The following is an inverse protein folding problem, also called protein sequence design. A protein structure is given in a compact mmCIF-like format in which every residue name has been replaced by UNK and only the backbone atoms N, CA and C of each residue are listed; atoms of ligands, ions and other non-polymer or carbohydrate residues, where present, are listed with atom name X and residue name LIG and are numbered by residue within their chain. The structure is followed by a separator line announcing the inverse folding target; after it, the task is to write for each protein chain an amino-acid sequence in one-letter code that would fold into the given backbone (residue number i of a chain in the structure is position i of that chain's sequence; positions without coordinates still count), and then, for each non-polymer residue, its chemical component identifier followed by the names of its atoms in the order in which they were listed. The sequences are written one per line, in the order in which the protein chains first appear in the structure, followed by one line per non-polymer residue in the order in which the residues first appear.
data_IF_781707759975
#
_entry.id   IF_781707759975
#
_cell.length_a   1.000
_cell.length_b   1.000
_cell.length_c   1.000
_cell.angle_alpha   90.00
_cell.angle_beta   90.00
_cell.angle_gamma   90.00
#
_symmetry.space_group_name_H-M   'P 1'
#
loop_
_entity.id
_entity.type
_entity.pdbx_description
1 polymer ?
#
# COMPACT_ATOMS: atom_id res chain seq x y z
N UNK A 1 -29.99 -58.14 5.40
CA UNK A 1 -29.03 -57.77 5.24
C UNK A 1 -28.61 -56.16 5.19
N UNK A 2 -28.25 -55.40 5.84
CA UNK A 2 -28.53 -53.99 5.50
C UNK A 2 -27.37 -53.64 5.51
N UNK A 3 -27.21 -52.21 4.38
CA UNK A 3 -25.85 -51.79 4.22
C UNK A 3 -25.52 -50.55 5.43
N UNK A 4 -24.70 -50.15 6.45
CA UNK A 4 -24.59 -49.39 7.21
C UNK A 4 -24.06 -47.95 6.43
N UNK A 5 -24.83 -47.04 6.41
CA UNK A 5 -24.76 -45.39 5.78
C UNK A 5 -23.69 -44.83 6.64
N UNK A 6 -22.83 -44.95 6.53
CA UNK A 6 -21.50 -43.96 6.87
C UNK A 6 -22.19 -42.46 7.10
N UNK A 7 -21.99 -41.91 8.08
CA UNK A 7 -22.32 -40.27 8.26
C UNK A 7 -21.09 -39.65 8.39
N UNK A 8 -20.72 -39.27 7.43
CA UNK A 8 -19.21 -38.43 7.25
C UNK A 8 -20.00 -37.09 8.23
N UNK A 9 -19.22 -36.68 9.33
CA UNK A 9 -18.91 -36.03 10.43
C UNK A 9 -18.03 -34.58 9.51
N UNK A 10 -18.33 -33.69 9.37
CA UNK A 10 -17.23 -32.89 9.08
C UNK A 10 -16.47 -32.00 10.49
N UNK A 11 -15.10 -32.82 10.81
CA UNK A 11 -14.63 -32.18 11.64
C UNK A 11 -14.00 -31.82 11.69
N UNK A 12 -13.60 -29.76 11.91
CA UNK A 12 -13.02 -29.14 12.25
C UNK A 12 -12.79 -28.42 11.25
N UNK A 13 -13.20 -27.71 10.39
CA UNK A 13 -12.33 -26.31 9.81
C UNK A 13 -12.06 -25.41 10.89
N UNK A 14 -10.80 -25.98 10.77
CA UNK A 14 -9.49 -24.89 11.21
C UNK A 14 -10.39 -23.93 10.99
N UNK A 15 -10.81 -22.89 11.97
CA UNK A 15 -10.76 -21.24 11.93
C UNK A 15 -9.28 -20.98 11.71
N UNK A 16 -8.62 -20.23 10.62
CA UNK A 16 -7.40 -19.49 10.82
C UNK A 16 -7.15 -18.21 11.76
N UNK A 17 -6.93 -18.61 12.42
CA UNK A 17 -6.74 -17.81 13.67
C UNK A 17 -5.76 -16.45 12.96
N UNK A 18 -6.58 -14.99 13.24
CA UNK A 18 -5.93 -13.59 13.18
C UNK A 18 -4.79 -13.96 13.51
N UNK A 19 -3.90 -14.79 14.11
CA UNK A 19 -2.52 -14.99 14.59
C UNK A 19 -1.43 -15.29 13.66
N UNK A 20 -2.58 -16.61 12.81
CA UNK A 20 -1.58 -17.51 11.79
C UNK A 20 -1.80 -16.44 10.45
N UNK A 21 -2.16 -15.81 10.17
CA UNK A 21 -2.15 -14.63 9.11
C UNK A 21 -1.31 -13.78 9.16
N UNK A 22 -1.21 -12.87 10.61
CA UNK A 22 -0.56 -11.86 10.74
C UNK A 22 1.25 -12.38 10.41
N UNK A 23 1.84 -13.24 10.97
CA UNK A 23 2.70 -14.35 11.21
C UNK A 23 3.36 -14.41 9.59
N UNK A 24 1.97 -14.66 8.58
CA UNK A 24 2.62 -14.96 7.49
C UNK A 24 2.91 -13.98 6.30
N UNK A 25 2.60 -12.44 6.60
CA UNK A 25 1.96 -11.46 5.96
C UNK A 25 3.75 -10.80 6.65
N UNK A 26 4.05 -11.33 8.08
CA UNK A 26 5.58 -10.83 8.50
C UNK A 26 7.05 -11.34 8.75
N UNK A 27 6.65 -12.18 7.48
CA UNK A 27 8.33 -13.23 7.47
C UNK A 27 8.45 -12.94 6.60
N UNK A 28 8.14 -12.04 5.20
CA UNK A 28 8.41 -12.04 3.68
C UNK A 28 8.79 -9.92 3.87
N UNK A 29 8.42 -9.45 4.48
CA UNK A 29 8.58 -7.73 4.45
C UNK A 29 9.84 -7.55 4.73
N UNK A 30 11.37 -8.30 4.66
CA UNK A 30 12.52 -7.28 4.83
C UNK A 30 13.86 -7.92 3.91
N UNK A 31 13.26 -8.13 2.76
CA UNK A 31 14.37 -8.77 1.71
C UNK A 31 14.36 -7.72 0.40
N UNK A 32 13.66 -6.82 0.60
CA UNK A 32 13.38 -5.96 -1.00
C UNK A 32 14.56 -4.77 -0.71
N UNK A 33 15.16 -4.25 0.45
CA UNK A 33 15.89 -2.85 -0.01
C UNK A 33 17.31 -3.08 0.24
N UNK A 34 18.12 -3.73 -1.06
CA UNK A 34 19.46 -3.74 -0.97
C UNK A 34 20.40 -3.69 -2.29
N UNK A 35 20.18 -2.77 -3.60
CA UNK A 35 20.38 -2.86 -4.18
C UNK A 35 20.52 -1.28 -5.12
N UNK A 36 20.34 -0.21 -4.85
CA UNK A 36 20.77 1.02 -5.12
C UNK A 36 21.66 2.02 -4.32
N UNK A 37 23.09 1.69 -4.22
CA UNK A 37 24.11 2.62 -3.66
C UNK A 37 25.59 1.86 -4.40
N UNK A 38 25.75 2.12 -5.74
CA UNK A 38 27.40 2.98 -5.85
C UNK A 38 26.89 3.19 -7.07
N UNK A 39 27.53 4.67 -7.26
CA UNK A 39 28.78 5.11 -8.19
C UNK A 39 29.08 6.02 -7.42
N UNK A 40 30.12 6.66 -7.35
CA UNK A 40 31.30 7.77 -6.68
C UNK A 40 31.97 8.16 -8.48
N UNK A 41 31.68 9.56 -8.91
CA UNK A 41 33.05 9.80 -9.55
C UNK A 41 32.73 11.47 -9.64
N UNK A 42 33.81 12.12 -8.94
CA UNK A 42 33.63 13.41 -8.75
C UNK A 42 34.69 14.19 -9.74
N UNK A 43 34.76 15.05 -10.51
CA UNK A 43 35.55 16.23 -11.22
C UNK A 43 35.66 17.54 -10.38
N UNK A 44 36.71 18.27 -10.40
CA UNK A 44 36.54 19.59 -9.51
C UNK A 44 36.28 20.57 -10.69
N UNK A 45 35.47 21.41 -10.14
CA UNK A 45 35.08 22.96 -11.08
C UNK A 45 35.97 24.20 -10.33
N UNK A 46 36.47 24.62 -11.33
CA UNK A 46 37.37 26.33 -11.25
C UNK A 46 36.41 27.06 -10.91
N UNK A 47 36.85 27.93 -9.94
CA UNK A 47 36.39 29.03 -9.41
C UNK A 47 36.80 29.99 -10.48
N UNK A 48 35.05 30.88 -10.82
CA UNK A 48 34.90 31.75 -11.54
C UNK A 48 33.89 32.86 -10.53
N UNK A 49 35.03 34.62 -10.70
CA UNK A 49 34.89 35.38 -10.01
C UNK A 49 33.56 36.02 -10.81
N UNK A 50 32.77 36.27 -10.53
CA UNK A 50 31.47 37.21 -11.37
C UNK A 50 31.17 38.36 -10.57
N UNK A 51 31.20 39.87 -10.72
CA UNK A 51 31.13 41.21 -9.92
C UNK A 51 29.61 41.55 -9.99
N UNK A 52 29.05 42.25 -9.09
CA UNK A 52 28.01 42.37 -8.16
C UNK A 52 27.03 43.38 -9.06
N UNK A 53 26.32 42.54 -10.21
CA UNK A 53 24.98 42.94 -10.48
C UNK A 53 24.16 42.08 -10.77
N UNK A 54 23.57 41.71 -9.75
CA UNK A 54 22.19 40.66 -9.18
C UNK A 54 21.52 41.04 -8.24
N UNK A 55 21.50 42.32 -7.53
CA UNK A 55 20.72 43.04 -6.63
C UNK A 55 19.57 42.80 -7.26
N UNK A 56 18.54 43.42 -8.36
CA UNK A 56 17.35 43.54 -8.62
C UNK A 56 16.79 42.17 -9.19
N UNK A 57 17.04 41.16 -9.34
CA UNK A 57 16.24 39.91 -9.70
C UNK A 57 15.95 39.56 -8.60
N UNK A 58 16.21 39.21 -7.16
CA UNK A 58 16.39 38.58 -5.92
C UNK A 58 14.48 38.74 -5.68
N UNK A 59 13.87 39.71 -6.51
CA UNK A 59 12.48 39.72 -5.63
C UNK A 59 11.37 38.84 -6.50
N UNK A 60 11.76 38.06 -7.41
CA UNK A 60 10.66 37.39 -8.70
C UNK A 60 10.83 35.95 -8.25
N UNK A 61 11.73 35.52 -7.16
CA UNK A 61 11.81 33.66 -7.16
C UNK A 61 10.85 33.16 -5.98
N UNK A 62 9.93 34.25 -5.22
CA UNK A 62 9.17 33.83 -4.78
C UNK A 62 7.71 33.05 -4.96
N UNK A 63 8.67 32.77 -6.51
CA UNK A 63 7.20 32.16 -6.82
C UNK A 63 7.21 30.00 -6.25
N UNK A 64 6.08 30.18 -5.91
CA UNK A 64 5.75 28.89 -5.35
C UNK A 64 6.90 27.44 -4.74
N UNK A 65 7.61 27.87 -3.92
CA UNK A 65 7.93 26.55 -2.94
C UNK A 65 6.12 26.29 -2.56
N UNK A 66 5.86 25.32 -2.98
CA UNK A 66 4.51 24.19 -3.20
C UNK A 66 5.41 23.48 -2.27
N UNK A 67 5.19 23.42 -0.92
CA UNK A 67 6.05 22.63 0.30
C UNK A 67 5.70 21.27 -0.50
N UNK A 68 6.78 20.41 -0.72
CA UNK A 68 7.08 19.16 -0.69
C UNK A 68 5.84 18.34 0.10
N UNK A 69 4.63 17.45 -0.35
CA UNK A 69 3.88 17.38 0.12
C UNK A 69 4.95 15.98 1.19
N UNK A 70 4.15 16.17 2.60
CA UNK A 70 4.92 15.04 3.68
C UNK A 70 4.23 14.05 3.76
N UNK A 71 4.84 12.76 4.16
CA UNK A 71 3.69 12.07 4.45
C UNK A 71 3.18 12.03 6.20
N UNK A 72 1.92 12.13 5.98
CA UNK A 72 1.37 12.36 7.18
C UNK A 72 -0.13 11.12 7.15
N UNK A 73 -0.22 10.30 8.48
CA UNK A 73 -1.06 8.95 8.70
C UNK A 73 -2.21 9.81 8.38
N UNK A 74 -3.32 8.49 8.18
CA UNK A 74 -4.80 8.86 8.35
C UNK A 74 -5.30 8.29 9.87
N UNK A 75 -6.45 8.93 9.43
CA UNK A 75 -7.55 8.52 10.98
C UNK A 75 -8.83 7.88 10.86
N UNK A 76 -8.66 7.03 11.98
CA UNK A 76 -10.14 6.08 11.40
C UNK A 76 -10.94 6.79 12.80
N UNK A 77 -11.82 7.45 12.82
CA UNK A 77 -12.86 7.65 13.59
C UNK A 77 -13.88 6.91 13.11
N UNK A 78 -14.53 6.16 14.25
CA UNK A 78 -15.60 5.24 14.26
C UNK A 78 -15.53 4.07 13.11
N UNK A 79 -16.35 4.53 11.52
CA UNK A 79 -16.16 3.24 10.89
C UNK A 79 -15.38 3.90 9.68
N UNK A 80 -15.23 5.10 9.38
CA UNK A 80 -14.38 6.08 8.49
C UNK A 80 -12.66 6.19 8.63
N UNK A 81 -12.14 5.41 7.55
CA UNK A 81 -10.91 6.24 7.50
C UNK A 81 -10.83 7.71 7.28
N UNK A 82 -10.07 8.16 7.07
CA UNK A 82 -9.83 9.93 6.47
C UNK A 82 -7.77 10.01 6.31
N UNK A 83 -7.46 10.33 5.28
CA UNK A 83 -6.57 11.04 5.07
C UNK A 83 -6.37 11.98 4.04
N UNK A 84 -5.69 13.26 4.69
CA UNK A 84 -5.86 14.23 3.92
C UNK A 84 -4.45 14.65 3.11
N UNK A 85 -3.39 13.54 3.55
CA UNK A 85 -2.33 13.18 2.75
C UNK A 85 -2.85 12.71 1.41
N UNK A 86 -3.25 11.71 1.37
CA UNK A 86 -3.88 10.91 0.20
C UNK A 86 -5.33 11.84 -0.23
N UNK A 87 -5.94 12.51 0.30
CA UNK A 87 -6.98 12.97 -0.19
C UNK A 87 -8.11 12.15 -0.10
N UNK A 88 -8.51 11.24 0.12
CA UNK A 88 -9.25 10.47 0.26
C UNK A 88 -10.31 9.56 1.33
N UNK A 89 -11.20 9.13 1.49
CA UNK A 89 -12.20 8.56 2.99
C UNK A 89 -12.25 7.41 2.41
N UNK A 90 -12.34 6.35 2.93
CA UNK A 90 -12.76 5.33 3.12
C UNK A 90 -13.56 4.89 4.44
N UNK A 91 -15.16 4.55 3.45
CA UNK A 91 -16.30 4.41 5.19
C UNK A 91 -16.87 2.62 4.95
N UNK A 92 -16.07 2.23 5.98
CA UNK A 92 -16.50 0.74 6.32
C UNK A 92 -17.73 0.14 6.38
N UNK A 93 -18.42 -0.60 5.46
CA UNK A 93 -19.58 -1.21 5.75
C UNK A 93 -19.67 -2.10 7.62
N UNK A 94 -20.75 -2.59 7.66
CA UNK A 94 -20.80 -3.48 9.19
C UNK A 94 -19.85 -4.78 9.24
N UNK A 95 -20.11 -5.14 8.29
CA UNK A 95 -18.96 -6.61 8.22
C UNK A 95 -17.25 -6.45 8.23
N UNK A 96 -17.03 -5.18 7.96
CA UNK A 96 -15.38 -5.13 8.21
C UNK A 96 -15.50 -4.63 9.01
N UNK A 97 -13.95 -4.83 9.68
CA UNK A 97 -13.43 -3.99 10.51
C UNK A 97 -11.95 -3.37 10.39
N UNK A 98 -11.49 -2.13 10.88
CA UNK A 98 -10.04 -1.85 10.97
C UNK A 98 -9.52 -2.39 11.69
N UNK A 99 -7.86 -2.12 10.88
CA UNK A 99 -7.29 -3.24 12.15
C UNK A 99 -6.69 -2.18 13.22
N UNK A 100 -6.51 -2.37 14.55
CA UNK A 100 -5.73 -1.60 15.42
C UNK A 100 -4.58 -0.78 14.83
N UNK A 101 -4.12 0.35 15.63
CA UNK A 101 -2.95 1.04 15.68
C UNK A 101 -1.73 0.05 15.69
N UNK A 102 -2.24 -0.75 17.21
CA UNK A 102 -1.14 -1.77 17.51
C UNK A 102 -0.63 -3.08 16.01
N UNK A 103 -1.50 -3.43 15.46
CA UNK A 103 -1.74 -4.56 14.59
C UNK A 103 -1.35 -3.19 13.16
N UNK A 104 -1.86 -2.07 13.04
CA UNK A 104 -0.52 -1.24 11.71
C UNK A 104 0.70 -1.40 11.99
N UNK A 105 1.46 -1.45 13.51
CA UNK A 105 2.94 -1.16 13.78
C UNK A 105 3.01 -2.38 13.40
N UNK A 106 2.53 -3.19 13.84
CA UNK A 106 3.15 -5.20 13.80
C UNK A 106 3.17 -5.39 12.18
N UNK A 107 2.04 -4.74 11.53
CA UNK A 107 2.15 -4.60 9.76
C UNK A 107 3.32 -4.18 9.41
N UNK A 108 3.73 -2.99 9.80
CA UNK A 108 4.67 -2.48 9.27
C UNK A 108 6.43 -2.80 10.29
N UNK A 109 6.11 -3.89 10.80
CA UNK A 109 7.44 -3.79 11.42
C UNK A 109 7.94 -2.69 12.59
N UNK A 110 7.25 -2.33 13.12
CA UNK A 110 7.63 -0.73 13.69
C UNK A 110 6.99 -1.55 15.54
N UNK A 111 8.15 -1.56 16.17
CA UNK A 111 8.29 -1.45 17.59
C UNK A 111 7.96 -0.19 17.91
N UNK A 112 6.85 -0.04 18.65
CA UNK A 112 6.67 1.52 19.13
C UNK A 112 7.36 1.50 21.03
N UNK A 113 8.13 2.74 20.86
CA UNK A 113 8.90 2.91 22.13
C UNK A 113 7.65 3.67 22.67
N UNK A 114 7.72 3.40 24.36
CA UNK A 114 6.90 4.10 25.30
C UNK A 114 6.80 5.83 25.30
N UNK A 115 5.42 6.28 24.80
CA UNK A 115 5.37 7.45 24.29
C UNK A 115 5.85 7.91 22.65
N UNK A 116 6.19 6.90 21.94
CA UNK A 116 6.31 7.28 20.62
C UNK A 116 5.22 7.10 19.42
N UNK A 117 5.04 8.10 18.90
CA UNK A 117 4.25 7.97 17.87
C UNK A 117 4.03 7.39 16.60
N UNK A 118 2.81 6.45 16.16
CA UNK A 118 2.87 5.58 14.99
C UNK A 118 3.20 6.54 13.87
N UNK A 119 2.34 7.42 13.62
CA UNK A 119 3.12 8.11 12.66
C UNK A 119 4.36 8.99 12.36
N UNK A 120 5.29 9.09 13.23
CA UNK A 120 6.59 9.59 13.56
C UNK A 120 7.50 8.46 13.09
N UNK A 121 7.50 7.41 13.57
CA UNK A 121 7.70 5.67 13.09
C UNK A 121 7.66 5.50 11.79
N UNK A 122 6.57 5.47 11.20
CA UNK A 122 5.68 5.49 9.40
C UNK A 122 6.59 6.28 8.52
N UNK A 123 6.83 7.45 9.17
CA UNK A 123 7.47 8.67 8.16
C UNK A 123 8.67 8.24 8.28
N UNK A 124 9.28 8.33 9.46
CA UNK A 124 10.89 7.50 9.24
C UNK A 124 11.01 6.51 8.77
N UNK A 125 10.34 5.72 8.60
CA UNK A 125 10.53 3.74 7.92
C UNK A 125 10.37 4.30 6.07
N UNK A 126 9.70 5.74 5.84
CA UNK A 126 9.56 6.06 4.43
C UNK A 126 10.62 6.95 4.16
N UNK A 127 11.04 7.91 5.15
CA UNK A 127 12.70 8.42 4.68
C UNK A 127 13.76 7.73 4.50
N UNK A 128 13.65 6.48 4.96
CA UNK A 128 14.82 5.63 5.53
C UNK A 128 14.46 4.61 4.19
N UNK A 129 13.54 4.68 2.80
CA UNK A 129 13.39 4.10 1.68
C UNK A 129 12.42 2.93 1.94
N UNK A 130 11.49 2.16 2.86
CA UNK A 130 11.05 1.40 3.06
C UNK A 130 9.40 2.09 2.57
N UNK A 131 8.24 1.15 2.78
CA UNK A 131 7.28 1.28 2.44
C UNK A 131 6.28 1.67 3.89
N UNK A 132 4.82 1.90 3.97
CA UNK A 132 4.20 1.62 5.15
C UNK A 132 2.87 1.63 4.94
N UNK A 133 1.91 0.16 5.42
CA UNK A 133 1.01 0.44 5.46
C UNK A 133 0.42 1.15 6.21
N UNK A 134 -0.48 1.94 5.82
CA UNK A 134 -1.66 3.21 6.26
C UNK A 134 -2.49 2.98 7.08
N UNK A 135 -3.54 2.13 6.36
CA UNK A 135 -4.81 1.88 6.56
C UNK A 135 -5.13 -0.16 6.21
N UNK A 136 -5.54 -0.86 6.98
CA UNK A 136 -5.96 -1.94 6.41
C UNK A 136 -7.41 -2.41 7.25
N UNK A 137 -8.30 -3.00 6.40
CA UNK A 137 -9.68 -3.00 6.47
C UNK A 137 -9.96 -4.70 6.25
N UNK A 138 -10.46 -5.24 6.89
CA UNK A 138 -10.82 -6.69 6.36
C UNK A 138 -12.10 -7.32 6.96
N UNK A 139 -13.08 -8.58 6.52
CA UNK A 139 -13.40 -8.86 7.14
C UNK A 139 -13.65 -9.67 8.39
N UNK A 140 -14.48 -10.45 8.94
CA UNK A 140 -13.89 -11.08 10.50
C UNK A 140 -13.55 -12.69 10.01
N UNK A 141 -13.84 -13.33 8.46
CA UNK A 141 -13.56 -14.12 8.05
C UNK A 141 -11.92 -14.06 7.56
N UNK A 142 -11.63 -12.66 7.23
CA UNK A 142 -10.13 -12.26 6.24
C UNK A 142 -10.28 -12.56 4.64
N UNK A 143 -11.71 -13.21 4.07
CA UNK A 143 -12.21 -13.20 2.87
C UNK A 143 -12.45 -12.07 1.71
N UNK A 144 -12.31 -11.29 2.64
CA UNK A 144 -11.84 -9.77 1.82
C UNK A 144 -11.34 -8.91 2.31
N UNK A 145 -10.64 -7.99 1.63
CA UNK A 145 -9.42 -7.08 2.62
C UNK A 145 -9.26 -5.66 1.60
N UNK A 146 -9.07 -4.82 2.13
CA UNK A 146 -8.58 -3.42 2.32
C UNK A 146 -7.11 -3.19 2.58
N UNK A 147 -6.47 -2.91 1.40
CA UNK A 147 -5.28 -1.68 2.21
C UNK A 147 -4.54 -0.53 1.81
N UNK A 148 -4.58 0.32 2.34
CA UNK A 148 -3.71 1.38 1.56
C UNK A 148 -2.34 1.42 2.10
N UNK A 149 -1.07 1.35 1.43
CA UNK A 149 0.77 1.41 1.44
C UNK A 149 0.48 2.87 0.97
N UNK A 150 1.32 3.18 1.07
CA UNK A 150 2.36 4.04 0.68
C UNK A 150 3.85 4.25 0.49
N UNK A 151 4.86 4.32 -0.55
CA UNK A 151 6.07 3.78 -1.15
C UNK A 151 6.04 5.29 -1.26
N UNK A 152 7.82 5.80 -0.74
CA UNK A 152 8.53 7.11 -1.01
C UNK A 152 9.13 6.61 -2.09
N UNK A 153 8.95 6.98 -3.65
CA UNK A 153 9.54 6.01 -4.77
C UNK A 153 10.26 6.92 -5.62
N UNK A 154 10.77 8.29 -5.02
CA UNK A 154 11.64 9.02 -5.40
C UNK A 154 12.23 10.25 -4.02
N UNK A 155 13.31 10.54 -4.45
CA UNK A 155 13.70 12.16 -3.88
C UNK A 155 13.08 13.10 -4.09
N UNK A 156 11.84 13.31 -4.52
CA UNK A 156 11.32 14.45 -4.77
C UNK A 156 11.73 15.12 -6.14
N UNK A 157 12.92 14.53 -6.51
CA UNK A 157 13.37 15.68 -8.03
C UNK A 157 13.48 14.83 -8.96
N UNK A 158 12.86 13.88 -8.93
CA UNK A 158 12.18 13.44 -10.55
C UNK A 158 11.30 12.72 -10.35
N UNK A 159 10.89 12.78 -11.19
CA UNK A 159 9.03 12.00 -11.44
C UNK A 159 9.12 10.68 -11.10
N UNK A 160 8.20 10.34 -10.63
CA UNK A 160 8.20 8.55 -10.91
C UNK A 160 7.84 8.13 -11.63
N UNK A 161 8.41 7.20 -12.21
CA UNK A 161 8.65 6.00 -13.25
C UNK A 161 7.38 5.04 -12.94
N UNK A 162 6.28 5.43 -13.54
CA UNK A 162 4.99 4.64 -12.95
C UNK A 162 5.26 2.98 -13.76
N UNK A 163 5.80 3.43 -14.56
CA UNK A 163 6.05 1.66 -15.73
C UNK A 163 6.81 0.85 -14.83
N UNK A 164 7.68 1.80 -15.08
CA UNK A 164 8.87 0.40 -14.04
C UNK A 164 8.52 -0.03 -12.48
N UNK A 165 7.68 1.21 -11.99
CA UNK A 165 7.10 0.41 -10.52
C UNK A 165 5.59 -0.87 -11.16
N UNK A 166 5.05 -0.77 -11.86
CA UNK A 166 3.89 -1.64 -12.32
C UNK A 166 4.60 -2.71 -12.70
N UNK A 167 6.02 -3.05 -13.53
CA UNK A 167 6.77 -4.48 -14.04
C UNK A 167 7.11 -4.84 -12.85
N UNK A 168 7.59 -4.02 -11.83
CA UNK A 168 8.37 -4.39 -10.76
C UNK A 168 7.28 -4.53 -9.78
N UNK A 169 6.02 -4.16 -9.60
CA UNK A 169 4.66 -4.75 -8.69
C UNK A 169 4.17 -6.15 -9.67
N UNK A 170 4.07 -6.22 -10.60
CA UNK A 170 3.51 -7.54 -11.21
C UNK A 170 4.56 -9.03 -10.93
N UNK A 171 5.63 -8.46 -11.10
CA UNK A 171 7.04 -9.62 -10.47
C UNK A 171 6.26 -9.53 -8.81
N UNK A 172 6.66 -8.84 -8.26
CA UNK A 172 6.11 -8.76 -6.85
C UNK A 172 5.26 -9.90 -6.12
N UNK A 173 3.65 -9.02 -7.02
CA UNK A 173 2.49 -9.66 -6.51
C UNK A 173 2.58 -11.28 -7.15
N UNK A 174 3.32 -11.98 -8.40
CA UNK A 174 3.21 -13.37 -8.94
C UNK A 174 3.87 -13.66 -7.86
N UNK A 175 5.38 -13.20 -7.02
CA UNK A 175 6.23 -14.28 -6.15
C UNK A 175 5.76 -14.39 -5.04
N UNK A 176 4.71 -13.21 -4.22
CA UNK A 176 3.95 -12.91 -3.32
C UNK A 176 3.24 -14.26 -2.78
N UNK A 177 2.30 -14.25 -4.34
CA UNK A 177 1.04 -15.18 -4.08
C UNK A 177 1.45 -16.40 -4.59
N UNK A 178 2.07 -16.80 -5.33
CA UNK A 178 2.87 -18.43 -5.21
C UNK A 178 3.81 -18.85 -4.08
N UNK A 179 4.33 -18.11 -3.44
CA UNK A 179 4.52 -18.58 -1.69
C UNK A 179 3.25 -18.84 -0.97
N UNK A 180 2.38 -18.60 -1.59
CA UNK A 180 0.85 -18.51 -0.02
C UNK A 180 0.86 -20.43 -0.26
N UNK A 181 0.86 -21.39 0.41
CA UNK A 181 0.79 -22.39 0.44
C UNK A 181 -1.02 -22.63 -0.09
N UNK A 182 -1.28 -23.57 -0.91
CA UNK A 182 -2.26 -23.65 -1.20
C UNK A 182 -3.13 -22.54 -2.56
N UNK A 183 -2.03 -21.64 -2.92
CA UNK A 183 -2.31 -21.20 -4.02
C UNK A 183 -1.72 -21.47 -4.98
N UNK A 184 -2.30 -21.63 -5.93
CA UNK A 184 -2.36 -22.10 -7.66
C UNK A 184 -2.41 -21.13 -8.74
N UNK A 185 -1.88 -21.17 -9.80
CA UNK A 185 -2.62 -20.79 -11.30
C UNK A 185 -2.47 -18.85 -10.91
N UNK A 186 -1.53 -18.13 -10.44
CA UNK A 186 -1.02 -16.69 -10.04
C UNK A 186 -0.59 -16.20 -11.61
N UNK A 187 -1.58 -15.49 -11.44
CA UNK A 187 -1.18 -14.39 -13.26
C UNK A 187 -1.09 -13.13 -12.84
N UNK A 188 -0.33 -12.07 -13.33
CA UNK A 188 -0.33 -10.48 -12.72
C UNK A 188 -0.48 -9.79 -14.29
N UNK A 189 -1.18 -8.81 -14.11
CA UNK A 189 -1.23 -8.17 -15.40
C UNK A 189 -1.53 -6.59 -15.09
N UNK A 190 -0.79 -5.53 -16.05
CA UNK A 190 -0.81 -4.32 -15.92
C UNK A 190 -2.26 -4.14 -16.22
N UNK A 191 -3.61 -2.99 -15.86
CA UNK A 191 -4.23 -2.40 -16.50
C UNK A 191 -4.76 -1.17 -16.23
N UNK A 192 -5.86 -0.42 -16.42
CA UNK A 192 -6.28 0.84 -15.76
C UNK A 192 -7.12 0.50 -15.50
N UNK A 193 -7.35 1.22 -14.34
CA UNK A 193 -8.61 1.55 -13.31
C UNK A 193 -9.25 2.63 -13.00
N UNK A 194 -10.41 2.78 -12.93
CA UNK A 194 -11.44 3.94 -12.52
C UNK A 194 -11.75 3.77 -11.50
N UNK A 195 -10.73 5.17 -10.98
CA UNK A 195 -10.69 5.02 -8.91
C UNK A 195 -11.11 6.41 -8.68
N UNK A 196 -12.22 7.09 -7.61
CA UNK A 196 -12.36 8.18 -7.32
C UNK A 196 -12.53 9.34 -8.13
N UNK A 197 -12.83 8.74 -9.76
CA UNK A 197 -12.88 10.12 -10.80
C UNK A 197 -11.66 9.79 -11.48
N UNK A 198 -10.73 9.34 -11.28
CA UNK A 198 -9.92 9.07 -11.87
C UNK A 198 -9.51 8.12 -12.65
N UNK A 199 -8.33 7.68 -13.57
CA UNK A 199 -7.96 6.74 -14.20
C UNK A 199 -6.79 6.40 -13.79
N UNK A 200 -6.44 5.15 -13.11
CA UNK A 200 -4.98 4.99 -12.57
C UNK A 200 -4.59 4.00 -13.63
N UNK A 201 -3.13 3.34 -13.77
CA UNK A 201 -2.65 2.18 -13.26
C UNK A 201 -2.65 1.37 -12.25
N UNK A 202 -2.76 0.08 -12.49
CA UNK A 202 -3.63 -0.79 -11.63
C UNK A 202 -2.75 -2.06 -12.30
N UNK A 203 -2.58 -3.17 -10.95
CA UNK A 203 -1.92 -4.44 -11.31
C UNK A 203 -3.17 -5.71 -11.00
N UNK A 204 -3.81 -6.33 -11.73
CA UNK A 204 -4.53 -6.88 -11.41
C UNK A 204 -3.94 -8.49 -11.25
N UNK A 205 -4.10 -9.38 -10.14
CA UNK A 205 -3.40 -10.73 -9.84
C UNK A 205 -4.72 -11.35 -9.63
N UNK A 206 -4.67 -12.58 -10.07
CA UNK A 206 -5.82 -13.72 -10.39
C UNK A 206 -5.12 -15.13 -9.61
N UNK A 207 -5.78 -15.91 -9.35
CA UNK A 207 -5.16 -17.08 -8.34
C UNK A 207 -6.40 -17.59 -8.47
N UNK A 208 -5.69 -19.20 -7.90
CA UNK A 208 -6.55 -20.06 -7.11
C UNK A 208 -6.33 -20.39 -5.57
N UNK A 209 -6.93 -20.19 -4.57
CA UNK A 209 -6.54 -20.40 -3.14
C UNK A 209 -7.65 -21.85 -2.67
N UNK A 210 -6.76 -22.77 -2.23
CA UNK A 210 -8.03 -24.12 -2.32
C UNK A 210 -8.85 -24.68 -2.88
N UNK A 211 -8.65 -24.68 -4.05
CA UNK A 211 -9.71 -24.72 -5.27
C UNK A 211 -10.93 -23.07 -5.37
N UNK A 212 -10.72 -22.09 -5.14
CA UNK A 212 -11.58 -21.12 -4.86
C UNK A 212 -10.71 -19.95 -5.79
N UNK A 213 -11.63 -19.42 -6.46
CA UNK A 213 -10.98 -18.38 -7.36
C UNK A 213 -10.45 -17.28 -5.90
N UNK A 214 -9.31 -16.37 -6.31
CA UNK A 214 -8.94 -15.05 -5.85
C UNK A 214 -8.44 -14.00 -6.33
N UNK A 215 -8.60 -12.82 -6.13
CA UNK A 215 -8.62 -11.47 -6.99
C UNK A 215 -7.83 -10.54 -5.80
N UNK A 216 -7.06 -10.35 -6.81
CA UNK A 216 -5.97 -9.19 -5.93
C UNK A 216 -6.21 -7.69 -6.64
N UNK A 217 -6.86 -6.75 -6.71
CA UNK A 217 -6.88 -5.30 -7.09
C UNK A 217 -6.02 -4.53 -6.72
N UNK A 218 -4.80 -3.96 -7.20
CA UNK A 218 -3.52 -2.92 -6.95
C UNK A 218 -4.16 -1.69 -7.53
N UNK A 219 -4.59 -0.55 -7.56
CA UNK A 219 -4.89 0.76 -7.78
C UNK A 219 -3.50 1.49 -7.45
N UNK A 220 -2.49 1.88 -8.48
CA UNK A 220 -1.57 2.83 -7.96
C UNK A 220 -1.49 3.99 -8.33
N UNK A 221 -1.54 5.30 -7.25
CA UNK A 221 -1.45 6.58 -7.58
C UNK A 221 -0.90 7.32 -7.43
N UNK A 222 -0.18 7.62 -8.28
CA UNK A 222 1.09 8.68 -8.20
C UNK A 222 0.51 9.75 -7.25
N UNK A 223 1.50 10.62 -6.14
CA UNK A 223 1.21 11.42 -5.15
C UNK A 223 2.60 12.41 -4.69
N UNK A 224 3.22 13.30 -5.78
CA UNK A 224 4.83 13.96 -6.19
C UNK A 224 5.84 12.87 -6.22
N UNK A 225 6.37 12.74 -4.78
CA UNK A 225 7.39 11.73 -4.44
C UNK A 225 7.05 10.60 -4.44
N UNK A 226 5.61 10.12 -3.99
CA UNK A 226 5.05 8.55 -3.73
C UNK A 226 4.31 8.03 -4.16
N UNK A 227 4.10 6.86 -3.97
CA UNK A 227 2.86 6.15 -4.54
C UNK A 227 1.85 5.88 -3.58
N UNK A 228 0.53 6.15 -3.75
CA UNK A 228 -0.21 5.94 -2.64
C UNK A 228 -0.63 4.19 -3.56
N UNK A 229 -0.65 3.31 -3.11
CA UNK A 229 -1.23 1.78 -3.42
C UNK A 229 -2.77 1.27 -3.16
N UNK A 230 -3.92 1.44 -3.13
CA UNK A 230 -4.83 1.30 -2.86
C UNK A 230 -5.07 -0.63 -2.96
N UNK A 231 -5.29 -1.41 -2.56
CA UNK A 231 -5.23 -2.79 -2.66
C UNK A 231 -6.71 -3.53 -1.78
N UNK A 232 -6.98 -4.12 -3.11
CA UNK A 232 -8.34 -4.80 -3.33
C UNK A 232 -8.32 -6.35 -3.23
N UNK A 233 -8.44 -7.02 -2.08
CA UNK A 233 -8.34 -8.64 -2.32
C UNK A 233 -9.58 -9.28 -1.98
N UNK A 234 -9.87 -9.88 -2.41
CA UNK A 234 -11.35 -10.83 -2.58
C UNK A 234 -10.94 -12.42 -3.45
N UNK A 235 -11.72 -13.00 -2.09
CA UNK A 235 -10.96 -14.65 -1.90
C UNK A 235 -12.60 -15.26 -2.24
N UNK A 236 -13.21 -16.55 -2.89
CA UNK A 236 -14.60 -17.09 -3.33
C UNK A 236 -14.73 -16.41 -4.14
N UNK A 237 -15.45 -14.80 -3.63
CA UNK A 237 -16.25 -14.37 -4.43
C UNK A 237 -15.77 -12.97 -4.98
N UNK A 238 -15.87 -12.83 -5.85
CA UNK A 238 -14.95 -11.30 -6.42
C UNK A 238 -16.33 -9.64 -5.65
N UNK A 239 -15.54 -9.46 -4.90
CA UNK A 239 -16.39 -7.94 -3.84
C UNK A 239 -15.64 -7.14 -4.52
N UNK A 240 -14.14 -6.87 -5.19
CA UNK A 240 -13.39 -5.50 -5.51
C UNK A 240 -14.49 -4.39 -5.96
N UNK A 241 -15.70 -4.66 -7.03
CA UNK A 241 -16.27 -2.74 -7.44
C UNK A 241 -16.94 -2.75 -5.71
N UNK A 242 -16.73 -3.57 -5.33
CA UNK A 242 -18.21 -3.14 -3.73
C UNK A 242 -16.92 -2.19 -3.02
N UNK A 243 -16.13 -3.61 -2.78
CA UNK A 243 -14.49 -2.47 -1.96
C UNK A 243 -14.55 -1.44 -2.58
N UNK A 244 -13.86 -0.70 -3.74
CA UNK A 244 -13.65 0.28 -4.33
C UNK A 244 -14.51 1.65 -3.57
N UNK A 245 -15.64 1.08 -3.85
CA UNK A 245 -16.73 2.02 -3.91
C UNK A 245 -17.12 2.50 -2.07
N UNK A 246 -16.12 1.95 -1.35
CA UNK A 246 -15.98 2.50 0.14
C UNK A 246 -15.48 3.95 0.02
N UNK A 247 -14.61 4.06 -0.83
CA UNK A 247 -13.57 5.20 -1.01
C UNK A 247 -14.44 6.35 -1.88
N UNK A 248 -14.28 7.53 -1.11
CA UNK A 248 -14.76 9.38 -1.59
C UNK A 248 -13.81 9.77 -1.49
N UNK A 249 -13.31 11.12 -2.95
CA UNK A 249 -12.37 11.94 -2.50
C UNK A 249 -13.12 13.22 -1.59
N UNK A 250 -11.76 13.38 -0.51
CA UNK A 250 -11.88 14.80 0.36
C UNK A 250 -12.53 15.84 0.06
N UNK A 251 -13.87 16.26 0.19
CA UNK A 251 -13.97 17.72 -0.91
C UNK A 251 -13.67 18.95 -0.43
N UNK A 252 -12.63 19.75 -1.31
CA UNK A 252 -11.69 20.74 -1.08
C UNK A 252 -12.60 21.47 -0.07
N UNK A 253 -11.98 22.25 0.79
CA UNK A 253 -12.61 23.13 1.79
C UNK A 253 -12.70 24.40 0.70
N UNK A 254 -13.68 25.38 0.17
CA UNK A 254 -13.68 26.42 -0.23
C UNK A 254 -13.06 27.50 0.43
#
# INVERSE_FOLDING_TARGET
MSPHSAVFRPENNGVLTKRAFCTIILSYAPRICLWFLRKKGGTPVKRIKIPAMLLALALTLTACAAGQKTFQRGSVEGRTYTSEFLGLTCTAPEEFAYLSDQEIAEMNSITLESGEDLSSAMKQRLEDGGQVQDMYLMTEDALHRVGVTVDKATDGKTAVDMTAFIENGITQAEEYYAAIEGMTDVTSAAQTTKFLGGEYDSILTTATYNGFPTQSLQVCIPLEQYICVVTFTSYVEDRTDEMMGFFSTIAASK
#
